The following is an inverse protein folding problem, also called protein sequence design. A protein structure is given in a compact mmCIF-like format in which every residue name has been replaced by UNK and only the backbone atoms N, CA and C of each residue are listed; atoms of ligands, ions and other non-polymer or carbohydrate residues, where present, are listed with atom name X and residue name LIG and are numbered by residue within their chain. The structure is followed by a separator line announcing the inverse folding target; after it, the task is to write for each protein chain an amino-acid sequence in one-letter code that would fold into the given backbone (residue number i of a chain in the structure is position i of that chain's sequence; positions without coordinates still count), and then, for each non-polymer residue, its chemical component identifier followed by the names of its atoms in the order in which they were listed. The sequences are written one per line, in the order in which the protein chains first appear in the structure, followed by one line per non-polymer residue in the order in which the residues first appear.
data_IF_208157304578
#
_entry.id   IF_208157304578
#
_cell.length_a   1.000
_cell.length_b   1.000
_cell.length_c   1.000
_cell.angle_alpha   90.00
_cell.angle_beta   90.00
_cell.angle_gamma   90.00
#
_symmetry.space_group_name_H-M   'P 1'
#
loop_
_entity.id
_entity.type
_entity.pdbx_description
1 polymer ?
#
# COMPACT_ATOMS: atom_id res chain seq x y z
N UNK A 1 -15.77 -12.50 0.42
CA UNK A 1 -15.66 -11.17 0.86
C UNK A 1 -14.38 -10.26 1.09
N UNK A 2 -14.12 -9.18 0.36
CA UNK A 2 -12.82 -8.20 0.65
C UNK A 2 -13.18 -7.37 1.99
N UNK A 3 -12.11 -7.38 2.55
CA UNK A 3 -11.63 -6.08 3.95
C UNK A 3 -10.89 -5.33 3.74
N UNK A 4 -10.83 -4.42 3.94
CA UNK A 4 -9.47 -3.35 3.84
C UNK A 4 -9.34 -3.00 4.87
N UNK A 5 -7.74 -2.90 5.55
CA UNK A 5 -7.37 -1.76 6.41
C UNK A 5 -6.41 -1.17 6.38
N UNK A 6 -6.17 -0.36 7.27
CA UNK A 6 -5.14 0.80 7.49
C UNK A 6 -3.82 0.85 8.30
N UNK A 7 -2.91 1.19 7.80
CA UNK A 7 -1.51 1.02 8.64
C UNK A 7 -1.41 2.95 9.05
N UNK A 8 -1.08 3.04 10.85
CA UNK A 8 -0.02 4.56 10.95
C UNK A 8 0.39 5.15 9.82
N UNK A 9 1.31 4.08 8.98
CA UNK A 9 1.88 4.93 8.24
C UNK A 9 1.41 4.94 6.89
N UNK A 10 -0.10 5.01 6.82
CA UNK A 10 -0.89 5.45 5.47
C UNK A 10 -0.57 4.64 4.78
N UNK A 11 -0.82 2.96 4.94
CA UNK A 11 -0.93 2.19 3.62
C UNK A 11 -2.18 1.50 3.95
N UNK A 12 -2.78 0.67 3.01
CA UNK A 12 -4.04 0.17 2.80
C UNK A 12 -3.57 -1.08 2.47
N UNK A 13 -4.21 -2.16 2.87
CA UNK A 13 -4.52 -3.30 2.62
C UNK A 13 -5.79 -4.18 2.16
N UNK A 14 -5.92 -4.39 1.20
CA UNK A 14 -7.32 -5.01 0.68
C UNK A 14 -7.29 -6.68 0.67
N UNK A 15 -8.07 -7.70 1.60
CA UNK A 15 -7.63 -8.88 1.41
C UNK A 15 -8.93 -9.55 1.11
N UNK A 16 -8.41 -10.59 -0.10
CA UNK A 16 -9.65 -11.39 -0.90
C UNK A 16 -9.20 -12.80 -0.65
N UNK A 17 -9.88 -13.68 0.15
CA UNK A 17 -9.21 -15.08 0.26
C UNK A 17 -7.57 -14.72 0.51
N UNK A 18 -7.03 -15.51 0.43
CA UNK A 18 -5.99 -15.39 0.92
C UNK A 18 -4.37 -14.40 -0.16
N UNK A 19 -5.11 -13.37 -0.45
CA UNK A 19 -4.45 -12.58 -1.52
C UNK A 19 -4.61 -11.08 -1.04
N UNK A 20 -3.50 -10.11 -0.69
CA UNK A 20 -3.75 -9.20 -0.26
C UNK A 20 -3.26 -8.23 -1.58
N UNK A 21 -4.05 -7.05 -1.33
CA UNK A 21 -3.63 -5.99 -1.91
C UNK A 21 -3.06 -4.93 -1.85
N UNK A 22 -1.89 -4.30 -2.15
CA UNK A 22 -2.17 -3.22 -1.09
C UNK A 22 -1.10 -2.02 -1.92
N UNK A 23 -1.55 -0.78 -1.12
CA UNK A 23 -1.12 1.05 -1.72
C UNK A 23 -1.15 1.74 -0.88
N UNK A 24 -0.75 3.11 -1.26
CA UNK A 24 -1.27 3.91 -0.07
C UNK A 24 -2.46 4.59 0.11
N UNK A 25 -2.60 5.54 0.98
CA UNK A 25 -4.33 6.28 1.11
C UNK A 25 -4.14 7.21 0.24
N UNK A 26 -5.05 8.05 0.42
CA UNK A 26 -5.23 9.38 -0.60
C UNK A 26 -4.66 10.36 0.61
N UNK A 27 -4.71 10.20 1.55
CA UNK A 27 -4.16 10.98 2.75
C UNK A 27 -2.46 11.08 1.99
N UNK A 28 -1.90 10.08 2.17
CA UNK A 28 -0.58 9.90 1.98
C UNK A 28 0.12 10.28 0.58
N UNK A 29 -1.08 9.87 -0.85
CA UNK A 29 -1.09 10.58 -1.63
C UNK A 29 -0.69 12.38 -1.53
N UNK A 30 -1.68 13.00 -1.15
CA UNK A 30 -1.79 14.19 -0.79
C UNK A 30 -0.92 14.69 -0.34
N UNK A 31 -0.01 14.18 0.67
CA UNK A 31 1.20 14.38 1.19
C UNK A 31 2.83 14.39 0.64
N UNK A 32 2.60 13.58 -0.17
CA UNK A 32 3.44 13.47 -1.44
C UNK A 32 3.28 14.56 -2.11
N UNK A 33 2.45 15.21 -2.87
CA UNK A 33 2.41 15.77 -3.73
C UNK A 33 2.59 15.30 -5.24
N UNK A 34 3.00 15.71 -6.71
CA UNK A 34 2.86 14.94 -7.53
C UNK A 34 4.15 13.81 -7.29
N UNK A 35 3.66 12.32 -8.09
CA UNK A 35 4.53 11.80 -7.44
C UNK A 35 4.74 11.12 -9.29
N UNK A 36 6.63 11.25 -9.24
CA UNK A 36 7.30 10.91 -10.73
C UNK A 36 8.02 9.79 -10.60
N UNK A 37 7.86 8.79 -9.71
CA UNK A 37 8.71 7.37 -10.10
C UNK A 37 8.13 6.79 -8.86
N UNK A 38 7.55 5.39 -9.25
CA UNK A 38 7.46 4.23 -8.20
C UNK A 38 8.53 2.51 -8.32
N UNK A 39 9.30 2.48 -7.60
CA UNK A 39 9.88 1.15 -7.46
C UNK A 39 9.05 0.40 -6.74
N UNK A 40 8.53 -1.05 -7.43
CA UNK A 40 7.63 -1.85 -7.22
C UNK A 40 8.61 -3.21 -6.86
N UNK A 41 8.06 -4.06 -6.06
CA UNK A 41 9.05 -5.13 -5.50
C UNK A 41 8.73 -6.35 -6.38
N UNK A 42 9.68 -6.86 -7.22
CA UNK A 42 9.41 -8.42 -7.99
C UNK A 42 8.58 -9.17 -7.79
N UNK A 43 7.84 -10.02 -8.36
CA UNK A 43 7.22 -11.26 -8.30
C UNK A 43 8.19 -12.45 -7.57
N UNK A 44 7.43 -12.89 -6.53
CA UNK A 44 8.36 -13.64 -5.94
C UNK A 44 9.21 -13.57 -4.63
N UNK A 45 9.04 -12.11 -4.30
CA UNK A 45 10.08 -11.40 -3.23
C UNK A 45 8.91 -11.71 -1.79
N UNK A 46 9.53 -12.37 -0.86
CA UNK A 46 9.10 -12.50 0.60
C UNK A 46 9.56 -11.59 1.29
N UNK A 47 8.20 -10.80 2.05
CA UNK A 47 8.12 -9.82 2.58
C UNK A 47 7.93 -10.02 4.28
N UNK A 48 8.10 -9.55 5.36
CA UNK A 48 7.52 -9.51 6.74
C UNK A 48 6.61 -8.07 6.69
N UNK A 49 6.12 -8.54 7.83
CA UNK A 49 4.76 -6.93 8.02
C UNK A 49 5.54 -6.13 8.92
N UNK A 50 5.91 -4.84 8.11
CA UNK A 50 6.75 -3.65 8.49
C UNK A 50 8.02 -3.70 7.30
N UNK A 51 8.13 -4.53 6.83
CA UNK A 51 9.36 -4.69 6.00
C UNK A 51 8.67 -4.01 4.71
N UNK A 52 10.16 -3.22 4.53
CA UNK A 52 10.14 -2.58 3.63
C UNK A 52 9.55 -3.14 1.64
N UNK A 53 8.87 -2.43 1.32
CA UNK A 53 8.21 -3.55 0.09
C UNK A 53 8.27 -2.87 -1.59
N UNK A 54 8.16 -1.02 -1.52
CA UNK A 54 8.06 -0.61 -2.35
C UNK A 54 8.73 0.81 -1.87
N UNK A 55 9.31 1.82 -3.44
CA UNK A 55 9.07 2.95 -2.90
C UNK A 55 8.67 4.08 -4.17
N UNK A 56 7.97 4.93 -3.21
CA UNK A 56 7.50 6.54 -4.28
C UNK A 56 8.38 7.72 -4.50
N UNK A 57 8.51 8.19 -5.10
CA UNK A 57 9.14 9.76 -5.32
C UNK A 57 8.21 10.31 -5.77
N UNK A 58 8.26 11.47 -5.31
CA UNK A 58 7.58 12.52 -5.48
C UNK A 58 8.76 13.65 -5.90
N UNK A 59 7.97 14.65 -6.36
CA UNK A 59 8.60 16.17 -6.72
C UNK A 59 9.26 16.36 -5.35
N UNK A 60 9.00 16.56 -4.00
CA UNK A 60 9.04 17.36 -2.77
C UNK A 60 10.04 16.40 -1.96
N UNK A 61 9.64 14.83 -2.19
CA UNK A 61 10.61 13.64 -1.25
C UNK A 61 10.34 12.44 -1.97
N UNK A 62 11.30 11.55 -1.29
CA UNK A 62 10.92 10.00 -1.65
C UNK A 62 10.47 8.91 -0.31
N UNK A 63 9.74 8.01 -0.27
CA UNK A 63 9.09 7.77 0.96
C UNK A 63 9.48 6.27 0.52
N UNK A 64 9.40 5.00 1.36
CA UNK A 64 9.02 4.07 1.34
C UNK A 64 8.05 3.48 1.73
N UNK A 65 7.58 2.53 1.11
CA UNK A 65 6.11 1.86 1.40
C UNK A 65 6.40 0.52 1.48
N UNK A 66 5.67 0.47 3.26
CA UNK A 66 6.39 -0.80 4.08
C UNK A 66 5.00 -1.73 3.97
N UNK A 67 5.03 -3.00 4.18
CA UNK A 67 4.47 -4.05 3.45
C UNK A 67 2.91 -4.32 4.87
N UNK A 68 1.81 -3.80 5.37
CA UNK A 68 0.64 -3.88 6.27
C UNK A 68 1.04 -4.91 6.98
N UNK A 69 1.59 -6.20 5.93
CA UNK A 69 1.05 -8.26 6.25
C UNK A 69 2.24 -8.49 5.80
N UNK A 70 2.66 -9.39 5.85
CA UNK A 70 4.08 -10.68 5.40
C UNK A 70 2.69 -11.05 4.23
N UNK A 71 3.79 -11.75 3.67
CA UNK A 71 3.89 -12.86 2.25
C UNK A 71 4.66 -12.66 1.32
N UNK A 72 4.42 -13.69 0.30
CA UNK A 72 5.19 -13.28 -0.86
C UNK A 72 4.52 -12.65 -2.15
N UNK A 73 4.84 -11.80 -2.94
CA UNK A 73 4.29 -10.67 -3.86
C UNK A 73 4.23 -11.77 -4.79
N UNK A 74 3.28 -11.43 -5.33
CA UNK A 74 2.49 -12.15 -6.46
C UNK A 74 2.38 -11.41 -7.84
N UNK A 75 2.00 -10.11 -7.69
CA UNK A 75 2.36 -9.49 -8.98
C UNK A 75 2.54 -7.95 -8.60
N UNK A 76 3.00 -6.93 -9.11
CA UNK A 76 2.99 -5.58 -8.75
C UNK A 76 2.45 -4.94 -9.99
N UNK A 77 2.15 -3.76 -10.06
CA UNK A 77 1.27 -2.96 -10.68
C UNK A 77 1.98 -2.43 -11.78
N UNK A 78 2.60 -2.57 -13.00
CA UNK A 78 3.26 -2.13 -13.64
C UNK A 78 2.58 -1.05 -14.12
N UNK A 79 1.38 -0.85 -14.67
CA UNK A 79 1.41 0.98 -14.96
C UNK A 79 1.45 1.88 -13.82
N UNK A 80 1.85 1.75 -12.68
CA UNK A 80 2.60 2.76 -12.02
C UNK A 80 4.04 2.86 -12.45
N UNK A 81 4.71 2.19 -12.94
CA UNK A 81 6.23 2.23 -13.58
C UNK A 81 5.83 3.17 -14.35
N UNK A 82 5.10 3.14 -15.83
CA UNK A 82 4.90 3.56 -17.06
C UNK A 82 4.33 5.20 -16.63
N UNK A 83 3.10 5.41 -15.32
CA UNK A 83 2.25 6.52 -15.29
C UNK A 83 2.49 6.56 -13.57
N UNK A 84 3.28 7.18 -12.97
CA UNK A 84 3.55 7.18 -11.79
C UNK A 84 2.50 8.56 -11.48
N UNK A 85 2.13 9.13 -11.70
CA UNK A 85 0.65 9.72 -11.65
C UNK A 85 -0.60 9.36 -11.30
N UNK A 86 -0.70 8.40 -12.14
CA UNK A 86 -2.06 7.70 -11.53
C UNK A 86 -2.39 7.49 -10.12
N UNK A 87 -0.75 7.15 -9.01
CA UNK A 87 -1.18 7.23 -7.87
C UNK A 87 -1.73 8.84 -7.33
N UNK A 88 -1.25 9.77 -7.65
CA UNK A 88 -2.33 10.84 -7.45
C UNK A 88 -3.88 10.84 -7.70
N UNK A 89 -4.22 10.23 -8.98
CA UNK A 89 -5.46 9.83 -9.45
C UNK A 89 -6.26 9.27 -8.91
N UNK A 90 -5.95 7.73 -8.21
CA UNK A 90 -6.41 6.91 -7.71
C UNK A 90 -6.08 6.05 -6.75
N UNK A 91 -5.27 6.89 -5.88
CA UNK A 91 -4.55 5.82 -4.92
C UNK A 91 -4.77 4.98 -4.07
N UNK A 92 -6.26 4.95 -3.56
CA UNK A 92 -6.91 3.57 -3.11
C UNK A 92 -7.76 2.61 -4.17
N UNK A 93 -7.18 3.04 -5.21
CA UNK A 93 -8.46 2.23 -6.38
C UNK A 93 -7.40 1.62 -7.39
N UNK A 94 -7.66 1.63 -8.66
CA UNK A 94 -6.51 1.59 -9.85
C UNK A 94 -5.01 1.61 -9.61
N UNK A 95 -4.56 2.33 -8.87
CA UNK A 95 -2.78 2.73 -8.75
C UNK A 95 -2.70 2.08 -7.09
N UNK A 96 -3.07 0.74 -6.62
CA UNK A 96 -2.68 -0.23 -6.16
C UNK A 96 -0.74 -0.51 -6.48
N UNK A 97 -0.23 -0.97 -5.29
CA UNK A 97 1.45 -0.97 -5.65
C UNK A 97 1.37 -2.27 -5.87
N UNK A 98 0.79 -3.65 -5.35
CA UNK A 98 1.51 -4.82 -5.52
C UNK A 98 0.63 -5.45 -4.63
N UNK A 99 0.39 -6.99 -4.94
CA UNK A 99 -0.62 -8.03 -4.45
C UNK A 99 1.00 -9.09 -3.46
N UNK A 100 -0.06 -9.38 -2.81
CA UNK A 100 1.13 -11.10 -1.92
C UNK A 100 0.07 -12.17 -1.64
N UNK A 101 0.40 -12.90 -1.40
CA UNK A 101 -0.25 -14.27 -0.80
C UNK A 101 0.01 -14.17 0.72
N UNK A 102 -1.18 -13.53 1.46
CA UNK A 102 -0.97 -13.77 2.72
C UNK A 102 -0.34 -15.16 3.32
N UNK A 103 0.91 -14.98 4.54
CA UNK A 103 1.32 -15.74 5.45
C UNK A 103 0.92 -15.94 6.71
N UNK A 104 0.13 -14.96 6.74
CA UNK A 104 -0.28 -15.17 8.40
C UNK A 104 -2.01 -14.05 8.71
N UNK A 105 -3.00 -14.51 8.17
CA UNK A 105 -4.19 -13.53 8.76
C UNK A 105 -4.59 -13.00 9.34
N UNK A 106 -3.99 -13.49 10.78
CA UNK A 106 -4.20 -13.11 12.20
C UNK A 106 -3.21 -11.38 12.17
N UNK A 107 -2.44 -11.39 11.31
CA UNK A 107 -1.89 -10.09 10.85
C UNK A 107 -2.56 -8.52 10.64
N UNK A 108 -3.67 -8.86 9.85
CA UNK A 108 -5.00 -7.76 9.81
C UNK A 108 -5.43 -7.40 10.64
N UNK A 109 -5.24 -8.56 11.72
CA UNK A 109 -6.25 -7.51 13.09
C UNK A 109 -5.60 -6.88 13.71
N UNK A 110 -4.48 -6.59 13.46
CA UNK A 110 -3.62 -5.81 14.29
C UNK A 110 -3.52 -4.18 13.36
N UNK A 111 -4.47 -4.11 12.36
CA UNK A 111 -4.65 -3.28 11.40
C UNK A 111 -6.15 -2.37 12.29
N UNK A 112 -5.75 -0.83 11.56
CA UNK A 112 -6.82 -0.09 11.59
C UNK A 112 -8.12 -1.06 10.84
N UNK A 113 -9.41 -0.84 11.53
CA UNK A 113 -10.43 -0.71 10.41
C UNK A 113 -10.44 0.83 9.69
N UNK A 114 -11.29 0.87 8.61
CA UNK A 114 -11.32 2.17 8.04
C UNK A 114 -12.31 3.56 8.57
N UNK A 115 -12.94 3.16 9.47
CA UNK A 115 -13.23 3.76 10.62
C UNK A 115 -12.07 4.64 12.02
N UNK A 116 -11.01 3.70 12.30
CA UNK A 116 -10.39 3.82 13.09
C UNK A 116 -9.50 4.25 12.73
N UNK A 117 -9.14 4.51 10.96
CA UNK A 117 -8.31 5.15 10.51
C UNK A 117 -8.76 6.15 10.45
N UNK A 118 -9.70 6.45 9.88
CA UNK A 118 -10.58 8.06 9.31
C UNK A 118 -10.06 8.95 10.56
N UNK A 119 -10.50 8.56 11.91
CA UNK A 119 -10.30 9.19 13.30
C UNK A 119 -8.96 9.64 13.80
N UNK A 120 -7.51 8.95 13.31
CA UNK A 120 -6.18 8.40 13.26
C UNK A 120 -5.95 9.73 12.79
N UNK A 121 -6.68 9.99 11.13
CA UNK A 121 -6.39 11.16 10.50
C UNK A 121 -6.53 12.20 10.83
N UNK A 122 -8.13 12.36 11.55
CA UNK A 122 -8.58 13.59 12.12
C UNK A 122 -7.34 14.00 12.65
N UNK A 123 -6.52 13.45 13.66
CA UNK A 123 -6.06 14.09 14.34
C UNK A 123 -4.78 14.68 14.32
N UNK A 124 -4.60 14.58 12.91
CA UNK A 124 -2.83 15.02 12.41
C UNK A 124 -3.01 15.90 11.43
#
# INVERSE_FOLDING_TARGET
MSETRFTDQHEWVRVDGDEATIGITKYAAEQLGDVVYVELPEAGHKVGAGGEAAVVESVKAASEVYAPVGGEVTTSNAVLSDDPAKVNADPEGAAWFFKLKLADSKELAKLMTKDQYAEFVKGL
#
